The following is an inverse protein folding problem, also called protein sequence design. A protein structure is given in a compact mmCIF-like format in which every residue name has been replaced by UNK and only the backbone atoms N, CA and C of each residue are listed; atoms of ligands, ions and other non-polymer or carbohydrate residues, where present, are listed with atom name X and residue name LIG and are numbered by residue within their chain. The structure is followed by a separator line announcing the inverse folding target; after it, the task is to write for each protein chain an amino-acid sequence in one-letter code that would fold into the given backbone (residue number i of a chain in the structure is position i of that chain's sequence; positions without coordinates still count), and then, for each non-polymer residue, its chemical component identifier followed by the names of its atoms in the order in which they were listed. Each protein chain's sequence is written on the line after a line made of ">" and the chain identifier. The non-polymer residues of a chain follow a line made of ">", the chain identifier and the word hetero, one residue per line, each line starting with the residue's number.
data_IF_310197965735
#
_entry.id   IF_310197965735
#
_cell.length_a   1.000
_cell.length_b   1.000
_cell.length_c   1.000
_cell.angle_alpha   90.00
_cell.angle_beta   90.00
_cell.angle_gamma   90.00
#
_symmetry.space_group_name_H-M   'P 1'
#
loop_
_entity.id
_entity.type
_entity.pdbx_description
1 polymer ?
#
# COMPACT_ATOMS: atom_id res chain seq x y z
N UNK A 1 -31.46 -12.76 -19.75
CA UNK A 1 -30.78 -11.77 -19.24
C UNK A 1 -31.46 -11.65 -17.70
N UNK A 2 -30.07 -12.16 -16.54
CA UNK A 2 -30.52 -12.11 -15.62
C UNK A 2 -30.77 -11.29 -14.60
N UNK A 3 -31.52 -10.81 -13.86
CA UNK A 3 -31.43 -9.46 -13.21
C UNK A 3 -30.33 -9.22 -12.11
N UNK A 4 -29.56 -10.40 -11.89
CA UNK A 4 -28.22 -10.00 -11.18
C UNK A 4 -26.89 -10.31 -11.83
N UNK A 5 -27.01 -9.47 -13.59
CA UNK A 5 -26.02 -9.22 -13.99
C UNK A 5 -25.88 -7.53 -14.17
N UNK A 6 -26.40 -6.93 -13.35
CA UNK A 6 -26.66 -5.65 -13.86
C UNK A 6 -26.26 -5.13 -12.06
N UNK A 7 -26.27 -5.22 -11.26
CA UNK A 7 -26.00 -5.49 -9.96
C UNK A 7 -25.19 -4.74 -9.71
N UNK A 8 -24.08 -3.42 -9.38
CA UNK A 8 -23.19 -2.71 -9.26
C UNK A 8 -22.06 -3.27 -8.22
N UNK A 9 -22.51 -3.65 -7.62
CA UNK A 9 -21.71 -4.43 -6.16
C UNK A 9 -21.08 -6.16 -6.71
N UNK A 10 -22.31 -6.42 -7.33
CA UNK A 10 -21.82 -7.63 -8.04
C UNK A 10 -20.82 -7.85 -9.28
N UNK A 11 -21.07 -6.54 -10.17
CA UNK A 11 -20.09 -6.29 -11.31
C UNK A 11 -19.04 -5.94 -10.88
N UNK A 12 -18.63 -4.87 -9.79
CA UNK A 12 -17.32 -5.04 -9.13
C UNK A 12 -17.16 -5.76 -7.98
N UNK A 13 -17.71 -6.93 -7.50
CA UNK A 13 -17.21 -7.65 -6.95
C UNK A 13 -16.87 -7.28 -5.66
N UNK A 14 -17.94 -6.77 -5.12
CA UNK A 14 -17.42 -5.41 -3.99
C UNK A 14 -18.71 -5.80 -2.67
N UNK A 15 -18.57 -5.99 -1.70
CA UNK A 15 -19.81 -5.99 -0.85
C UNK A 15 -20.53 -4.76 -0.56
N UNK A 16 -21.84 -4.95 -0.70
CA UNK A 16 -23.11 -3.89 -0.08
C UNK A 16 -21.99 -2.77 1.08
N UNK A 17 -21.46 -2.87 1.91
CA UNK A 17 -20.85 -2.09 2.65
C UNK A 17 -19.62 -2.10 2.63
N UNK A 18 -18.98 -2.17 1.19
CA UNK A 18 -17.42 -1.77 0.72
C UNK A 18 -17.26 -0.14 1.12
N UNK A 19 -16.53 0.15 1.35
CA UNK A 19 -15.67 1.55 1.52
C UNK A 19 -15.66 2.08 -0.10
N UNK A 20 -15.22 3.58 -0.23
CA UNK A 20 -15.19 4.21 -1.33
C UNK A 20 -13.51 3.82 -1.74
N UNK A 21 -12.46 3.39 -0.81
CA UNK A 21 -11.70 3.14 -0.96
C UNK A 21 -11.52 1.59 -1.91
N UNK A 22 -12.27 0.47 -1.25
CA UNK A 22 -12.01 -0.52 -1.50
C UNK A 22 -13.15 -0.81 -2.93
N UNK A 23 -14.03 0.38 -3.29
CA UNK A 23 -14.68 0.51 -4.27
C UNK A 23 -13.97 0.67 -5.73
N UNK A 24 -12.69 1.46 -5.47
CA UNK A 24 -11.35 2.27 -5.93
C UNK A 24 -10.46 1.25 -6.41
N UNK A 25 -10.24 0.46 -5.79
CA UNK A 25 -9.02 -0.79 -5.37
C UNK A 25 -9.66 -1.49 -6.33
N UNK A 26 -10.85 -1.92 -6.39
CA UNK A 26 -11.59 -2.97 -7.16
C UNK A 26 -11.72 -2.63 -8.48
N UNK A 27 -12.21 -1.36 -9.00
CA UNK A 27 -12.51 -0.67 -10.18
C UNK A 27 -11.06 -0.75 -10.87
N UNK A 28 -9.82 -0.33 -9.92
CA UNK A 28 -8.71 -0.36 -10.70
C UNK A 28 -8.38 -2.07 -10.94
N UNK A 29 -8.50 -2.78 -10.36
CA UNK A 29 -8.05 -4.39 -10.69
C UNK A 29 -8.98 -4.22 -12.17
N UNK A 30 -10.20 -4.40 -11.87
CA UNK A 30 -11.58 -4.38 -13.55
C UNK A 30 -10.66 -3.72 -14.52
N UNK A 31 -10.27 -2.83 -14.30
CA UNK A 31 -9.64 -1.87 -15.50
C UNK A 31 -8.31 -2.26 -16.06
N UNK A 32 -7.81 -3.07 -14.98
CA UNK A 32 -5.95 -3.86 -15.45
C UNK A 32 -6.54 -4.89 -16.28
N UNK A 33 -7.39 -5.65 -15.98
CA UNK A 33 -7.97 -7.45 -16.47
C UNK A 33 -8.83 -6.80 -17.92
N UNK A 34 -9.37 -5.77 -17.88
CA UNK A 34 -10.97 -5.56 -19.39
C UNK A 34 -10.13 -4.16 -19.83
N UNK A 35 -9.28 -3.40 -19.95
CA UNK A 35 -8.98 -2.65 -20.53
C UNK A 35 -8.98 -2.79 -22.11
N UNK A 36 -9.51 -2.01 -22.89
CA UNK A 36 -9.53 -2.47 -25.15
C UNK A 36 -7.84 -2.28 -25.19
N UNK A 37 -7.09 -1.85 -25.03
CA UNK A 37 -5.59 -2.07 -25.11
C UNK A 37 -5.32 -3.08 -24.71
N UNK A 38 -5.07 -3.81 -23.80
CA UNK A 38 -4.75 -5.60 -23.49
C UNK A 38 -5.50 -6.19 -24.55
N UNK A 39 -6.44 -6.00 -25.47
CA UNK A 39 -7.29 -7.17 -26.14
C UNK A 39 -7.03 -6.59 -27.60
N UNK A 40 -6.27 -5.91 -28.14
CA UNK A 40 -6.19 -5.38 -29.05
C UNK A 40 -5.83 -6.31 -30.08
N UNK A 41 -4.96 -7.05 -30.15
CA UNK A 41 -4.48 -8.83 -30.91
C UNK A 41 -5.32 -9.37 -30.24
N UNK A 42 -6.14 -9.70 -29.66
CA UNK A 42 -6.96 -10.62 -29.39
C UNK A 42 -8.08 -11.09 -30.22
N UNK A 43 -8.68 -12.26 -30.72
CA UNK A 43 -10.13 -12.18 -31.50
C UNK A 43 -11.35 -11.75 -31.58
N UNK A 44 -11.94 -10.67 -32.49
CA UNK A 44 -12.81 -9.96 -32.26
C UNK A 44 -13.84 -10.14 -31.85
N UNK A 45 -14.40 -11.12 -31.01
CA UNK A 45 -15.39 -11.81 -29.96
C UNK A 45 -15.02 -11.28 -28.60
N UNK A 46 -13.49 -11.90 -28.72
CA UNK A 46 -13.09 -11.14 -27.03
C UNK A 46 -12.61 -10.12 -26.93
N UNK A 47 -12.10 -9.42 -28.27
CA UNK A 47 -12.24 -7.81 -28.04
C UNK A 47 -13.85 -6.82 -27.50
N UNK A 48 -14.35 -7.64 -28.55
CA UNK A 48 -15.70 -7.14 -28.06
C UNK A 48 -16.51 -7.35 -27.00
N UNK A 49 -16.46 -8.48 -26.37
CA UNK A 49 -16.41 -9.21 -24.43
C UNK A 49 -15.89 -7.96 -23.81
N UNK A 50 -14.33 -7.61 -23.79
CA UNK A 50 -13.52 -7.09 -23.12
C UNK A 50 -13.86 -5.50 -23.33
N UNK A 51 -14.45 -4.98 -24.25
CA UNK A 51 -15.01 -3.86 -24.50
C UNK A 51 -16.14 -3.60 -23.54
N UNK A 52 -17.28 -4.15 -23.65
CA UNK A 52 -18.46 -4.82 -23.22
C UNK A 52 -18.38 -4.98 -21.38
N UNK A 53 -17.37 -5.34 -20.81
CA UNK A 53 -17.16 -5.45 -19.41
C UNK A 53 -16.94 -4.35 -19.30
N UNK A 54 -15.82 -3.52 -19.75
CA UNK A 54 -15.21 -2.56 -19.32
C UNK A 54 -16.00 -1.33 -18.89
N UNK A 55 -17.13 -1.18 -20.39
CA UNK A 55 -18.30 -0.21 -20.16
C UNK A 55 -19.10 -0.32 -19.03
N UNK A 56 -19.11 -1.90 -18.54
CA UNK A 56 -20.30 -2.12 -17.44
C UNK A 56 -19.67 -2.05 -16.34
N UNK A 57 -17.84 -1.83 -16.06
CA UNK A 57 -17.41 -1.77 -14.76
C UNK A 57 -17.40 -0.32 -14.39
N UNK A 58 -16.97 0.56 -15.80
CA UNK A 58 -17.19 1.85 -15.20
C UNK A 58 -18.77 2.71 -14.95
N UNK A 59 -19.47 2.21 -15.57
CA UNK A 59 -20.73 2.28 -15.49
C UNK A 59 -21.14 1.87 -13.68
N UNK A 60 -20.54 1.16 -13.08
CA UNK A 60 -20.49 0.36 -11.97
C UNK A 60 -19.73 1.58 -10.66
N UNK A 61 -18.77 1.41 -11.43
CA UNK A 61 -17.58 2.69 -10.59
C UNK A 61 -19.07 3.38 -10.46
N UNK A 62 -18.77 4.42 -11.36
CA UNK A 62 -19.21 5.89 -11.09
C UNK A 62 -20.52 5.41 -10.26
N UNK A 63 -21.73 4.60 -10.26
CA UNK A 63 -22.88 4.85 -9.61
C UNK A 63 -22.23 4.16 -8.00
N UNK A 64 -21.77 3.46 -7.62
CA UNK A 64 -20.88 2.90 -6.60
C UNK A 64 -20.43 4.53 -5.72
N UNK A 65 -19.63 5.27 -6.43
CA UNK A 65 -18.80 6.55 -6.02
C UNK A 65 -19.88 7.18 -5.90
N UNK A 66 -20.58 7.52 -6.60
CA UNK A 66 -21.56 8.80 -6.42
C UNK A 66 -22.48 8.56 -5.12
N UNK A 67 -22.94 7.10 -4.86
CA UNK A 67 -23.69 7.13 -3.51
C UNK A 67 -22.97 6.79 -2.73
N UNK A 68 -21.95 6.43 -2.05
CA UNK A 68 -21.13 6.49 -0.51
C UNK A 68 -20.72 7.80 -0.87
N UNK A 69 -20.17 8.96 -1.73
CA UNK A 69 -19.86 10.32 -1.44
C UNK A 69 -21.09 11.04 -1.34
N UNK A 70 -22.19 10.93 -1.35
CA UNK A 70 -23.77 11.23 -1.08
C UNK A 70 -23.99 11.13 0.65
N UNK A 71 -23.39 9.49 0.63
CA UNK A 71 -23.74 9.15 2.04
C UNK A 71 -22.95 9.67 3.01
N UNK A 72 -21.64 10.02 2.35
CA UNK A 72 -20.39 10.18 3.35
C UNK A 72 -20.86 12.28 4.02
N UNK A 73 -21.72 12.45 2.91
CA UNK A 73 -22.17 14.16 3.14
C UNK A 73 -22.88 14.50 3.97
N UNK A 74 -23.85 13.17 3.79
CA UNK A 74 -25.07 13.29 4.61
C UNK A 74 -24.58 12.85 5.95
N UNK A 75 -23.73 12.15 6.56
CA UNK A 75 -23.45 11.65 7.38
C UNK A 75 -22.55 13.34 8.25
N UNK A 76 -21.85 13.53 7.31
CA UNK A 76 -21.18 14.67 7.58
C UNK A 76 -22.20 16.00 7.94
N UNK A 77 -23.43 16.39 7.27
CA UNK A 77 -24.66 17.06 7.77
C UNK A 77 -25.30 16.69 9.09
N UNK A 78 -25.36 15.42 9.02
CA UNK A 78 -26.15 14.92 10.64
C UNK A 78 -24.87 15.28 11.97
N UNK A 79 -23.77 14.75 11.51
CA UNK A 79 -22.85 14.83 13.23
C UNK A 79 -23.06 16.60 13.01
N UNK A 80 -23.08 17.55 12.37
CA UNK A 80 -22.77 19.06 12.56
C UNK A 80 -24.09 19.45 13.05
N UNK A 81 -25.50 18.82 13.03
CA UNK A 81 -26.47 19.43 13.25
C UNK A 81 -26.90 18.98 14.57
N UNK A 82 -26.05 17.66 15.13
CA UNK A 82 -26.17 17.19 16.26
C UNK A 82 -25.38 17.83 17.09
N UNK A 83 -24.18 18.28 16.74
CA UNK A 83 -23.13 18.75 17.71
C UNK A 83 -24.14 20.46 17.69
N UNK A 84 -24.62 21.19 16.60
CA UNK A 84 -25.11 22.34 16.82
C UNK A 84 -26.37 21.95 17.66
N UNK A 85 -27.51 21.32 17.79
CA UNK A 85 -28.27 20.63 18.48
C UNK A 85 -27.91 20.87 19.76
N UNK A 86 -26.81 19.84 20.37
CA UNK A 86 -26.19 19.94 21.68
C UNK A 86 -25.59 21.33 22.28
N UNK A 87 -25.35 22.21 21.05
CA UNK A 87 -24.50 23.60 21.97
C UNK A 87 -26.18 24.17 21.97
N UNK A 88 -27.37 23.99 21.33
CA UNK A 88 -28.34 24.92 21.73
C UNK A 88 -29.26 24.62 22.67
N UNK A 89 -28.80 23.16 23.22
CA UNK A 89 -29.83 22.67 24.55
C UNK A 89 -28.91 23.17 26.32
N UNK A 90 -28.12 24.21 25.81
CA UNK A 90 -27.55 24.92 27.20
C UNK A 90 -27.63 25.74 27.13
N UNK A 91 -28.89 26.47 27.16
CA UNK A 91 -29.23 28.24 27.98
C UNK A 91 -30.33 28.86 28.47
N UNK A 92 -29.99 28.44 30.03
CA UNK A 92 -30.92 29.10 30.69
C UNK A 92 -32.33 29.45 31.26
N UNK A 93 -33.14 28.48 32.26
CA UNK A 93 -33.38 29.56 33.02
C UNK A 93 -33.88 28.11 34.20
N UNK A 94 -34.74 28.90 35.82
CA UNK A 94 -34.70 30.05 36.14
C UNK A 94 -35.49 29.95 37.44
N UNK A 95 -35.42 30.94 38.44
CA UNK A 95 -35.88 31.36 39.84
C UNK A 95 -36.91 30.99 39.74
N UNK A 96 -38.32 30.92 40.54
CA UNK A 96 -38.25 30.51 42.23
C UNK A 96 -39.56 29.97 42.73
N UNK A 97 -40.02 29.72 43.53
CA UNK A 97 -41.10 29.49 44.35
C UNK A 97 -41.13 28.89 46.26
N UNK A 98 -41.72 30.12 46.71
CA UNK A 98 -41.85 29.67 48.15
C UNK A 98 -42.45 28.81 48.96
N UNK A 99 -42.69 28.71 50.39
CA UNK A 99 -42.38 28.65 51.65
C UNK A 99 -42.44 27.58 52.25
N UNK A 100 -41.60 26.91 52.82
CA UNK A 100 -41.22 26.56 53.84
C UNK A 100 -40.25 26.24 54.97
N UNK A 101 -39.74 27.94 54.41
CA UNK A 101 -38.23 27.68 54.39
C UNK A 101 -37.18 28.50 55.44
N UNK A 102 -37.74 29.12 56.55
CA UNK A 102 -36.55 29.78 57.65
C UNK A 102 -35.68 28.76 58.37
N UNK A 103 -36.15 27.29 58.75
CA UNK A 103 -35.53 26.66 59.69
C UNK A 103 -34.33 25.54 58.91
N UNK A 104 -35.09 25.04 57.76
CA UNK A 104 -33.75 24.52 57.20
C UNK A 104 -33.25 24.93 56.08
N UNK A 105 -32.94 25.92 56.14
CA UNK A 105 -32.31 27.01 55.21
C UNK A 105 -30.50 27.44 55.89
N UNK A 106 -30.74 27.50 56.60
CA UNK A 106 -29.30 27.58 57.48
C UNK A 106 -28.44 26.35 57.61
N UNK A 107 -29.40 24.79 57.99
CA UNK A 107 -28.88 23.47 57.93
C UNK A 107 -28.37 23.81 56.00
N UNK A 108 -29.38 23.86 55.33
CA UNK A 108 -28.97 23.26 53.83
C UNK A 108 -28.00 24.23 53.06
N UNK A 109 -27.93 25.40 53.90
CA UNK A 109 -26.94 26.67 53.39
C UNK A 109 -25.14 26.62 54.32
N UNK A 110 -25.34 25.74 55.48
CA UNK A 110 -23.97 25.17 55.85
C UNK A 110 -23.71 24.02 54.78
N UNK A 111 -24.71 23.20 54.55
CA UNK A 111 -24.27 22.02 54.23
C UNK A 111 -23.79 22.07 52.78
N UNK A 112 -24.70 23.49 51.81
CA UNK A 112 -24.17 23.87 50.42
C UNK A 112 -22.79 24.41 50.84
N UNK A 113 -22.55 25.38 51.41
CA UNK A 113 -21.51 25.82 51.85
C UNK A 113 -20.21 24.98 51.80
N UNK A 114 -20.70 23.97 52.65
CA UNK A 114 -19.51 22.93 52.63
C UNK A 114 -19.29 21.80 52.03
N UNK A 115 -20.40 21.24 51.03
CA UNK A 115 -20.74 20.92 49.34
C UNK A 115 -20.16 21.54 48.73
N UNK A 116 -20.08 22.75 48.83
CA UNK A 116 -19.28 24.00 48.21
C UNK A 116 -17.89 24.16 48.03
N UNK A 117 -17.49 24.43 49.41
CA UNK A 117 -16.24 24.23 49.66
C UNK A 117 -15.24 22.46 48.98
N UNK A 118 -15.92 21.57 49.34
CA UNK A 118 -15.73 20.39 49.00
C UNK A 118 -15.30 19.91 47.19
N UNK A 119 -17.02 20.47 46.77
CA UNK A 119 -16.50 20.92 44.83
C UNK A 119 -15.39 21.75 44.92
N UNK A 120 -15.34 22.69 45.47
CA UNK A 120 -13.87 23.65 45.05
C UNK A 120 -13.21 22.71 45.22
N UNK A 121 -12.39 22.31 46.40
CA UNK A 121 -11.47 21.45 46.60
C UNK A 121 -11.49 20.79 45.68
N UNK A 122 -12.62 19.53 45.62
CA UNK A 122 -12.22 18.41 44.57
C UNK A 122 -12.08 18.75 42.98
N UNK A 123 -12.17 20.27 42.85
CA UNK A 123 -12.15 20.63 41.22
C UNK A 123 -10.80 20.96 41.14
N UNK A 124 -10.20 21.82 42.48
CA UNK A 124 -9.10 22.41 42.58
C UNK A 124 -7.83 21.23 42.40
N UNK A 125 -8.64 19.81 43.02
CA UNK A 125 -7.87 18.89 43.01
C UNK A 125 -7.45 18.29 41.74
N UNK A 126 -8.75 18.17 40.91
CA UNK A 126 -8.87 17.55 39.57
C UNK A 126 -8.01 18.48 38.60
N UNK A 127 -8.23 19.75 38.87
CA UNK A 127 -7.53 20.66 38.10
C UNK A 127 -5.55 20.57 38.36
N UNK A 128 -5.69 20.11 39.13
CA UNK A 128 -4.09 20.16 39.63
C UNK A 128 -3.87 18.84 39.19
N UNK A 129 -4.86 18.12 38.64
CA UNK A 129 -4.35 16.50 38.61
C UNK A 129 -4.42 16.43 36.68
N UNK A 130 -5.27 16.77 36.24
CA UNK A 130 -5.19 17.07 34.71
C UNK A 130 -3.62 18.37 34.36
N UNK A 131 -3.58 18.87 34.84
CA UNK A 131 -2.40 19.69 34.63
C UNK A 131 -1.19 18.93 34.77
N UNK A 132 -0.99 17.87 35.70
CA UNK A 132 -0.23 16.99 36.19
C UNK A 132 -0.07 16.09 35.26
N UNK A 133 -0.94 15.51 34.59
CA UNK A 133 -1.11 14.09 33.73
C UNK A 133 -0.90 15.50 31.85
N UNK A 134 -1.36 16.41 31.57
CA UNK A 134 -1.06 17.22 30.69
C UNK A 134 0.05 17.86 30.63
N UNK A 135 1.04 18.07 31.54
CA UNK A 135 2.65 18.32 31.76
C UNK A 135 3.24 16.54 31.79
N UNK A 136 2.86 15.53 31.47
CA UNK A 136 3.35 13.92 31.59
C UNK A 136 2.93 13.93 29.83
N UNK A 137 2.12 14.33 29.44
CA UNK A 137 2.15 14.01 27.88
C UNK A 137 2.45 14.79 27.12
N UNK A 138 2.75 15.92 27.77
CA UNK A 138 4.03 16.99 26.88
C UNK A 138 5.37 16.47 26.75
N UNK A 139 4.98 16.39 28.12
CA UNK A 139 6.91 15.34 28.62
C UNK A 139 7.11 14.56 27.28
N UNK A 140 6.43 13.39 27.04
CA UNK A 140 6.23 12.20 26.79
C UNK A 140 6.57 12.61 24.97
N UNK A 141 5.03 13.80 24.46
CA UNK A 141 6.08 13.80 22.96
C UNK A 141 6.56 14.82 22.68
N UNK A 142 6.99 15.74 23.92
CA UNK A 142 8.44 16.38 23.33
C UNK A 142 9.64 15.31 23.78
N UNK A 143 9.38 14.29 24.38
CA UNK A 143 10.61 13.47 24.44
C UNK A 143 10.69 12.30 23.14
N UNK A 144 9.15 12.19 22.56
CA UNK A 144 9.39 11.38 21.37
C UNK A 144 9.82 12.46 20.04
N UNK A 145 9.51 13.62 20.40
CA UNK A 145 9.63 14.64 18.83
C UNK A 145 10.91 14.52 19.19
N UNK A 146 11.99 14.74 20.38
CA UNK A 146 13.18 15.12 20.64
C UNK A 146 13.92 13.57 19.78
N UNK A 147 13.31 12.35 20.31
CA UNK A 147 14.10 11.30 19.93
C UNK A 147 13.76 10.87 18.24
N UNK A 148 12.60 11.53 17.84
CA UNK A 148 12.31 11.28 16.36
C UNK A 148 13.45 12.52 15.29
N UNK A 149 13.95 13.53 16.11
CA UNK A 149 14.46 14.54 15.90
C UNK A 149 16.06 13.94 15.96
N UNK A 150 16.02 12.96 16.71
CA UNK A 150 17.45 12.96 17.13
C UNK A 150 18.09 11.53 16.67
N UNK A 151 17.28 10.86 15.90
CA UNK A 151 16.94 10.12 15.34
C UNK A 151 17.02 10.47 13.44
N UNK A 152 16.44 11.70 13.46
CA UNK A 152 16.73 12.32 11.98
C UNK A 152 18.16 12.78 11.70
N UNK A 153 18.47 13.53 13.02
CA UNK A 153 19.48 13.99 12.90
C UNK A 153 20.95 12.78 12.94
N UNK A 154 20.28 12.04 13.55
CA UNK A 154 21.63 10.94 13.82
C UNK A 154 21.41 10.06 12.17
N UNK A 155 20.46 9.89 11.33
CA UNK A 155 20.35 9.83 9.85
C UNK A 155 21.11 10.31 9.26
N UNK A 156 20.92 11.63 9.52
CA UNK A 156 21.35 12.35 8.14
C UNK A 156 22.76 13.17 8.72
N UNK A 157 23.26 12.75 9.79
CA UNK A 157 24.62 12.98 10.42
C UNK A 157 25.53 11.56 9.62
N UNK A 158 25.06 10.53 9.78
CA UNK A 158 25.46 8.89 9.35
C UNK A 158 25.21 9.19 7.34
N UNK A 159 23.91 10.26 7.00
CA UNK A 159 24.06 10.10 5.48
C UNK A 159 25.32 11.50 5.05
N UNK A 160 25.49 12.07 6.16
CA UNK A 160 26.73 12.80 5.78
C UNK A 160 28.00 12.43 6.24
N UNK A 161 28.25 11.47 7.22
CA UNK A 161 29.47 11.25 7.24
C UNK A 161 29.97 9.70 6.95
N UNK A 162 28.75 9.29 6.24
CA UNK A 162 29.01 7.90 4.93
C UNK A 162 28.60 8.53 3.22
N UNK A 163 29.84 9.65 2.98
CA UNK A 163 29.96 9.77 1.54
C UNK A 163 29.39 8.61 0.30
N UNK A 164 29.54 7.31 0.63
CA UNK A 164 29.29 6.36 -0.08
C UNK A 164 28.26 5.29 0.31
N UNK A 165 27.35 5.10 -0.51
CA UNK A 165 26.66 4.13 -0.84
C UNK A 165 27.17 3.02 0.02
N UNK A 166 27.22 2.46 0.81
CA UNK A 166 27.54 1.07 0.67
C UNK A 166 27.07 0.46 -0.32
N UNK A 167 27.58 -0.30 -1.57
CA UNK A 167 27.04 -0.97 -2.32
C UNK A 167 26.81 -2.48 -2.06
N UNK A 168 25.59 -2.96 -2.14
CA UNK A 168 24.52 -3.65 -1.30
C UNK A 168 24.43 -5.19 -2.61
N UNK A 169 24.83 -5.16 -3.47
CA UNK A 169 24.93 -6.08 -4.54
C UNK A 169 25.78 -7.32 -3.64
N UNK A 170 25.56 -9.15 -3.44
CA UNK A 170 26.53 -9.27 -3.48
C UNK A 170 27.38 -10.03 -4.69
N UNK A 171 26.87 -9.81 -5.66
CA UNK A 171 27.41 -10.70 -7.21
C UNK A 171 27.74 -9.60 -8.04
N UNK A 172 28.07 -7.86 -7.23
CA UNK A 172 28.78 -6.67 -7.72
C UNK A 172 30.19 -6.93 -8.33
N UNK A 173 30.66 -7.63 -9.01
CA UNK A 173 31.83 -7.36 -9.02
C UNK A 173 32.13 -6.65 -10.49
N UNK A 174 32.96 -5.54 -10.25
CA UNK A 174 32.91 -4.91 -11.24
C UNK A 174 33.99 -4.80 -12.66
N UNK A 175 34.89 -6.43 -12.40
CA UNK A 175 35.45 -6.45 -13.59
C UNK A 175 34.98 -7.37 -14.49
N UNK A 176 33.30 -8.07 -14.95
CA UNK A 176 32.78 -9.06 -15.43
C UNK A 176 31.33 -8.72 -15.53
N UNK A 177 30.49 -7.48 -15.65
CA UNK A 177 29.41 -7.72 -15.97
C UNK A 177 28.60 -7.58 -16.98
N UNK A 178 27.59 -8.97 -17.50
CA UNK A 178 27.31 -9.01 -19.05
C UNK A 178 27.15 -7.62 -19.27
N UNK A 179 27.13 -7.78 -20.41
CA UNK A 179 26.44 -6.76 -21.55
C UNK A 179 25.92 -7.53 -23.03
N UNK A 180 24.98 -6.94 -23.00
CA UNK A 180 24.56 -5.62 -22.38
C UNK A 180 23.03 -5.50 -21.71
N UNK A 181 22.90 -4.48 -20.78
CA UNK A 181 21.92 -4.50 -19.59
C UNK A 181 21.16 -3.64 -20.03
N UNK A 182 19.75 -4.18 -19.67
CA UNK A 182 18.65 -3.33 -20.00
C UNK A 182 18.00 -2.00 -18.90
N UNK A 183 18.06 -1.07 -18.38
CA UNK A 183 17.41 -0.42 -17.56
C UNK A 183 16.68 0.39 -17.68
N UNK A 184 15.45 -0.04 -16.76
CA UNK A 184 14.09 0.49 -17.02
C UNK A 184 13.33 0.50 -15.73
N UNK A 185 12.99 1.99 -15.84
CA UNK A 185 11.68 2.68 -14.67
C UNK A 185 10.80 1.31 -14.24
N UNK A 186 10.96 0.96 -13.31
CA UNK A 186 9.16 0.19 -12.48
C UNK A 186 8.51 0.93 -11.66
N UNK A 187 7.34 0.39 -11.23
CA UNK A 187 6.44 0.55 -10.19
C UNK A 187 6.15 -1.27 -9.54
N UNK A 188 6.60 -0.41 -7.86
CA UNK A 188 6.33 -1.65 -7.18
C UNK A 188 5.45 -1.32 -6.01
N UNK A 189 4.00 -1.92 -6.10
CA UNK A 189 2.96 -1.69 -5.13
C UNK A 189 3.47 -2.65 -3.26
N UNK A 190 3.62 -2.12 -2.39
CA UNK A 190 3.80 -2.96 -1.55
C UNK A 190 1.99 -3.66 -0.76
N UNK A 191 2.24 -4.48 0.14
CA UNK A 191 1.15 -5.12 0.40
C UNK A 191 -0.03 -3.99 1.47
N UNK A 192 0.70 -3.30 1.40
CA UNK A 192 -0.11 -1.80 2.66
C UNK A 192 -0.68 -0.84 1.38
N UNK A 193 -0.58 -1.22 -0.11
CA UNK A 193 -1.08 -0.48 -1.08
C UNK A 193 0.17 0.86 -1.57
N UNK A 194 0.73 1.07 -0.86
CA UNK A 194 2.23 1.64 -1.26
C UNK A 194 2.61 1.64 -2.23
N UNK A 195 2.61 2.44 -3.36
CA UNK A 195 3.14 2.17 -4.43
C UNK A 195 4.88 3.15 -4.67
N UNK A 196 5.82 2.96 -4.89
CA UNK A 196 6.79 3.44 -4.73
C UNK A 196 7.65 3.34 -6.51
N UNK A 197 8.50 4.10 -7.02
CA UNK A 197 9.08 4.05 -8.39
C UNK A 197 10.74 3.02 -7.69
N UNK A 198 11.02 3.10 -8.74
CA UNK A 198 12.55 2.73 -8.91
C UNK A 198 13.41 2.05 -10.36
N UNK A 199 14.74 1.19 -10.14
CA UNK A 199 14.98 1.37 -11.56
C UNK A 199 15.19 -0.36 -11.05
N UNK A 200 15.20 -0.99 -12.80
CA UNK A 200 15.80 -2.91 -12.79
C UNK A 200 16.53 -2.27 -13.96
N UNK A 201 17.63 -3.38 -13.73
CA UNK A 201 19.19 -3.52 -14.76
C UNK A 201 18.73 -5.21 -14.84
N UNK A 202 18.72 -5.48 -16.07
CA UNK A 202 18.20 -7.09 -16.21
C UNK A 202 19.15 -7.39 -17.65
N UNK A 203 20.23 -8.06 -17.27
CA UNK A 203 20.77 -8.44 -18.49
C UNK A 203 20.31 -9.45 -19.27
N UNK A 204 20.44 -9.36 -21.03
CA UNK A 204 19.52 -10.42 -22.03
C UNK A 204 19.98 -11.58 -22.12
N UNK A 205 21.33 -11.97 -21.57
CA UNK A 205 21.56 -13.46 -21.70
C UNK A 205 21.74 -14.51 -21.12
N UNK A 206 22.24 -15.35 -20.68
CA UNK A 206 21.28 -17.11 -19.93
C UNK A 206 21.55 -16.83 -18.52
N UNK A 207 23.01 -16.12 -18.48
CA UNK A 207 22.68 -15.84 -16.80
C UNK A 207 21.77 -14.38 -16.24
N UNK A 208 20.76 -14.23 -16.26
CA UNK A 208 20.10 -13.09 -15.86
C UNK A 208 20.38 -12.46 -14.93
N UNK A 209 21.33 -11.99 -14.69
CA UNK A 209 22.17 -10.92 -13.73
C UNK A 209 20.97 -9.48 -13.62
N UNK A 210 20.57 -9.42 -12.18
CA UNK A 210 19.76 -8.35 -11.98
C UNK A 210 20.03 -7.45 -10.85
N UNK A 211 20.05 -5.96 -11.53
CA UNK A 211 20.12 -4.84 -10.33
C UNK A 211 19.29 -4.12 -9.64
N UNK A 212 19.02 -3.48 -8.59
CA UNK A 212 18.30 -2.70 -8.49
C UNK A 212 19.03 -1.33 -7.44
N UNK A 213 18.71 0.01 -7.64
CA UNK A 213 19.54 1.20 -6.90
C UNK A 213 19.10 0.58 -5.25
N UNK A 214 20.09 0.01 -4.76
CA UNK A 214 19.88 -0.16 -3.16
C UNK A 214 20.90 0.72 -2.51
N UNK A 215 21.13 0.77 -0.98
CA UNK A 215 21.90 1.61 -0.01
C UNK A 215 22.05 0.27 1.26
N UNK A 216 23.06 0.28 1.83
CA UNK A 216 23.30 -0.71 3.03
C UNK A 216 22.11 -2.07 3.09
N UNK A 217 22.03 -2.73 1.88
CA UNK A 217 21.23 -4.04 2.07
C UNK A 217 19.95 -4.16 1.90
N UNK A 218 19.44 -2.28 1.32
CA UNK A 218 18.03 -2.35 1.58
C UNK A 218 17.93 -1.46 -0.11
N UNK A 219 16.09 -1.92 -1.19
CA UNK A 219 16.17 -1.58 -1.82
C UNK A 219 15.69 -0.51 -1.89
N UNK A 220 16.60 0.99 -2.59
CA UNK A 220 15.30 2.26 -2.33
C UNK A 220 14.05 2.17 -3.29
N UNK A 221 13.19 2.88 -3.06
CA UNK A 221 11.86 3.19 -3.35
C UNK A 221 11.60 3.91 -3.15
N UNK A 222 10.98 5.12 -4.14
CA UNK A 222 10.39 6.28 -3.75
C UNK A 222 9.72 6.86 -4.11
N UNK A 223 8.57 7.46 -3.40
CA UNK A 223 7.22 8.17 -3.29
C UNK A 223 6.72 8.51 -4.40
N UNK A 224 7.25 9.31 -5.41
CA UNK A 224 7.38 10.14 -6.55
C UNK A 224 8.42 10.20 -7.77
N UNK A 225 8.27 9.94 -9.24
CA UNK A 225 9.14 9.49 -9.71
C UNK A 225 10.17 10.61 -10.24
N UNK A 226 9.66 12.25 -9.42
CA UNK A 226 10.31 13.67 -9.43
C UNK A 226 11.32 12.91 -8.42
N UNK A 227 10.97 12.61 -7.29
CA UNK A 227 12.07 11.74 -6.34
C UNK A 227 12.93 10.99 -6.63
N UNK A 228 12.66 9.97 -7.60
CA UNK A 228 13.88 9.24 -8.15
C UNK A 228 14.50 9.94 -9.27
N UNK A 229 14.06 10.77 -10.04
CA UNK A 229 15.07 11.90 -11.31
C UNK A 229 15.46 12.30 -10.57
N UNK A 230 15.33 12.91 -9.55
CA UNK A 230 16.28 13.88 -8.38
C UNK A 230 17.41 13.20 -8.20
N UNK A 231 17.39 12.09 -7.15
CA UNK A 231 18.21 11.02 -6.92
C UNK A 231 19.05 10.95 -8.01
N UNK A 232 18.68 10.29 -8.88
CA UNK A 232 19.46 9.62 -10.05
C UNK A 232 21.13 10.71 -10.58
N UNK A 233 19.69 12.34 -10.90
CA UNK A 233 20.63 13.16 -11.09
C UNK A 233 21.74 13.95 -9.99
N UNK A 234 21.68 14.12 -9.18
CA UNK A 234 22.22 14.50 -8.13
C UNK A 234 23.26 13.10 -7.15
N UNK A 235 23.19 11.95 -7.21
CA UNK A 235 23.99 10.81 -6.86
C UNK A 235 23.85 10.09 -7.35
N UNK A 236 25.86 10.38 -8.15
CA UNK A 236 26.03 8.87 -8.59
C UNK A 236 26.69 7.73 -8.33
N UNK A 237 26.60 7.73 -6.52
CA UNK A 237 26.54 7.19 -5.20
C UNK A 237 25.78 5.71 -5.44
N UNK A 238 25.48 4.96 -6.72
CA UNK A 238 24.20 3.75 -6.36
C UNK A 238 24.93 3.01 -7.22
N UNK A 239 24.47 1.64 -7.37
CA UNK A 239 24.67 0.44 -7.96
C UNK A 239 24.63 0.23 -9.50
N UNK A 240 23.69 1.57 -9.70
CA UNK A 240 23.25 1.37 -11.46
C UNK A 240 24.36 2.18 -12.20
N UNK A 241 25.19 3.67 -11.44
CA UNK A 241 25.67 4.03 -12.11
C UNK A 241 27.64 3.84 -12.80
N UNK A 242 27.35 2.50 -12.07
CA UNK A 242 28.97 2.01 -13.18
C UNK A 242 28.58 0.74 -13.91
N UNK A 243 27.25 0.33 -14.02
CA UNK A 243 26.58 -0.43 -15.02
C UNK A 243 26.98 0.01 -16.54
N UNK A 244 27.19 -0.88 -17.10
CA UNK A 244 27.08 -0.34 -19.31
C UNK A 244 25.83 -0.24 -19.33
N UNK A 245 25.62 1.14 -19.91
CA UNK A 245 23.73 1.61 -20.48
C UNK A 245 23.53 2.48 -19.74
N UNK A 246 24.38 3.00 -18.29
CA UNK A 246 24.06 3.75 -17.75
C UNK A 246 23.90 4.75 -18.48
N UNK A 247 24.81 5.32 -19.35
CA UNK A 247 24.98 7.04 -19.64
C UNK A 247 23.76 6.68 -21.09
N UNK A 248 23.73 6.28 -20.90
CA UNK A 248 22.36 6.14 -22.41
C UNK A 248 20.98 6.21 -21.98
N UNK A 249 21.17 5.59 -20.67
CA UNK A 249 19.90 5.54 -19.77
C UNK A 249 19.63 7.06 -19.44
N UNK A 250 20.37 7.76 -18.55
CA UNK A 250 20.71 8.63 -18.18
C UNK A 250 20.38 9.71 -19.24
N UNK A 251 20.66 9.65 -20.54
CA UNK A 251 20.44 10.69 -21.51
C UNK A 251 18.98 10.76 -21.77
N UNK A 252 18.25 8.93 -21.98
CA UNK A 252 17.00 9.20 -22.14
C UNK A 252 16.07 9.87 -20.99
N UNK A 253 16.58 10.04 -20.05
CA UNK A 253 15.61 10.37 -18.53
C UNK A 253 15.95 11.70 -19.03
N UNK A 254 16.82 12.45 -19.22
CA UNK A 254 17.23 13.77 -19.15
C UNK A 254 16.95 14.63 -19.82
N UNK A 255 16.30 13.71 -21.35
CA UNK A 255 15.54 14.03 -22.58
C UNK A 255 13.87 14.08 -22.46
N UNK A 256 13.13 12.74 -22.08
CA UNK A 256 12.44 12.07 -21.67
C UNK A 256 11.82 12.50 -20.81
N UNK A 257 12.35 12.47 -19.27
CA UNK A 257 11.48 12.13 -18.41
C UNK A 257 11.44 10.76 -17.77
N UNK A 258 11.11 10.70 -16.96
CA UNK A 258 10.42 8.62 -16.17
C UNK A 258 9.13 8.62 -16.76
N UNK A 259 9.37 7.71 -17.40
CA UNK A 259 8.42 7.07 -17.76
C UNK A 259 8.06 5.35 -17.50
N UNK A 260 6.85 4.98 -17.25
CA UNK A 260 7.05 3.68 -16.61
C UNK A 260 5.77 3.06 -17.63
N UNK A 261 6.35 1.94 -18.27
CA UNK A 261 5.31 1.08 -18.81
C UNK A 261 3.98 0.69 -17.67
N UNK A 262 3.05 0.26 -18.73
CA UNK A 262 2.20 -0.42 -17.55
C UNK A 262 2.62 -2.01 -17.81
N UNK A 263 3.28 -2.90 -18.38
CA UNK A 263 4.13 -3.74 -17.92
C UNK A 263 5.28 -4.24 -16.89
N UNK A 264 5.49 -2.92 -16.28
CA UNK A 264 6.54 -2.99 -15.43
C UNK A 264 5.79 -2.41 -14.11
N UNK A 265 4.53 -2.53 -13.95
CA UNK A 265 3.92 -2.25 -12.86
C UNK A 265 3.39 -3.53 -12.09
N UNK A 266 4.10 -3.73 -10.85
CA UNK A 266 4.00 -5.27 -9.89
C UNK A 266 3.43 -4.70 -9.10
N UNK A 267 2.25 -5.65 -8.43
CA UNK A 267 1.40 -5.25 -7.37
C UNK A 267 1.41 -6.52 -6.85
N UNK A 268 2.20 -6.76 -5.30
CA UNK A 268 2.33 -7.92 -5.20
C UNK A 268 1.03 -8.13 -3.96
N UNK A 269 0.37 -7.07 -3.60
CA UNK A 269 -0.92 -7.36 -2.63
C UNK A 269 -2.17 -7.87 -4.02
N UNK A 270 -1.94 -7.69 -5.18
CA UNK A 270 -3.13 -7.85 -5.95
C UNK A 270 -2.84 -9.11 -6.03
N UNK A 271 -1.70 -10.18 -6.10
CA UNK A 271 -1.66 -11.53 -6.31
C UNK A 271 -2.33 -12.12 -5.59
N UNK A 272 -2.14 -11.83 -3.83
CA UNK A 272 -3.02 -12.03 -3.03
C UNK A 272 -4.78 -12.07 -2.79
N UNK A 273 -4.42 -10.86 -3.33
CA UNK A 273 -6.10 -10.92 -3.74
C UNK A 273 -6.66 -12.30 -4.61
N UNK A 274 -6.01 -12.16 -5.96
CA UNK A 274 -5.47 -13.08 -7.10
C UNK A 274 -6.44 -14.27 -6.59
N UNK A 275 -4.87 -14.78 -5.82
CA UNK A 275 -5.18 -16.73 -5.02
C UNK A 275 -6.19 -16.80 -4.68
N UNK A 276 -6.95 -15.89 -3.95
CA UNK A 276 -8.50 -16.28 -2.87
C UNK A 276 -9.19 -15.99 -4.02
N UNK A 277 -9.49 -16.24 -4.97
CA UNK A 277 -10.41 -16.41 -5.65
C UNK A 277 -10.33 -17.22 -6.85
N UNK A 278 -11.72 -18.04 -6.96
CA UNK A 278 -11.33 -19.37 -8.00
C UNK A 278 -10.87 -19.11 -9.14
N UNK A 279 -9.81 -20.64 -9.79
CA UNK A 279 -9.02 -20.51 -10.60
C UNK A 279 -9.16 -19.90 -12.09
N UNK A 280 -10.60 -19.72 -12.22
CA UNK A 280 -10.84 -19.30 -13.36
C UNK A 280 -10.83 -17.93 -13.38
N UNK A 281 -10.81 -17.20 -12.45
CA UNK A 281 -10.12 -15.54 -12.12
C UNK A 281 -8.85 -15.47 -12.41
N UNK A 282 -8.18 -16.39 -12.01
CA UNK A 282 -6.67 -16.31 -11.77
C UNK A 282 -5.76 -15.87 -13.10
N UNK A 283 -4.63 -14.81 -13.37
CA UNK A 283 -3.72 -14.22 -14.29
C UNK A 283 -3.04 -14.85 -14.23
N UNK A 284 -2.42 -15.64 -15.27
CA UNK A 284 -1.21 -16.69 -14.89
C UNK A 284 0.39 -15.75 -15.14
N UNK A 285 -0.15 -14.78 -16.60
CA UNK A 285 1.36 -14.01 -16.51
C UNK A 285 1.36 -12.83 -15.46
N UNK A 286 0.15 -12.50 -14.64
CA UNK A 286 0.52 -11.23 -13.24
C UNK A 286 1.37 -11.83 -12.27
N UNK A 287 0.86 -13.52 -12.02
CA UNK A 287 1.44 -14.16 -10.77
C UNK A 287 2.92 -14.52 -11.19
N UNK A 288 3.24 -15.25 -12.32
CA UNK A 288 4.25 -15.16 -13.23
C UNK A 288 5.55 -14.10 -12.91
N UNK A 289 4.75 -12.88 -13.67
CA UNK A 289 5.93 -11.52 -13.15
C UNK A 289 6.09 -10.85 -12.36
N UNK A 290 4.94 -11.07 -11.31
CA UNK A 290 5.63 -10.49 -9.49
C UNK A 290 5.94 -11.31 -9.21
N UNK A 291 5.75 -12.92 -9.55
CA UNK A 291 7.22 -14.19 -8.53
C UNK A 291 8.69 -13.96 -9.25
N UNK A 292 8.62 -13.43 -10.23
CA UNK A 292 10.09 -13.57 -10.94
C UNK A 292 10.91 -11.87 -10.33
N UNK A 293 9.47 -11.17 -10.32
CA UNK A 293 10.41 -9.50 -9.74
C UNK A 293 10.53 -10.01 -8.08
N UNK A 294 9.90 -10.74 -7.45
CA UNK A 294 10.46 -11.41 -5.74
C UNK A 294 11.62 -12.29 -5.74
N UNK A 295 11.99 -12.82 -6.80
CA UNK A 295 12.64 -13.72 -6.86
C UNK A 295 14.04 -12.70 -6.80
N UNK A 296 13.76 -11.76 -7.95
CA UNK A 296 15.25 -11.40 -8.50
C UNK A 296 15.87 -9.89 -7.12
N UNK A 297 14.36 -9.33 -6.63
CA UNK A 297 14.81 -8.49 -5.60
C UNK A 297 15.05 -9.81 -4.50
N UNK A 298 14.92 -10.68 -4.26
CA UNK A 298 15.59 -12.02 -3.30
C UNK A 298 16.49 -11.94 -3.03
N UNK A 299 17.41 -12.62 -4.53
CA UNK A 299 18.38 -12.92 -4.61
C UNK A 299 19.33 -11.62 -4.75
N UNK A 300 19.07 -10.21 -5.65
CA UNK A 300 19.57 -9.02 -5.51
C UNK A 300 19.92 -8.48 -4.12
N UNK A 301 19.44 -8.69 -2.94
CA UNK A 301 19.42 -8.19 -1.37
C UNK A 301 20.22 -9.15 -0.49
N UNK A 302 20.19 -10.45 -1.30
CA UNK A 302 20.54 -11.65 -0.33
C UNK A 302 19.48 -12.31 1.12
N UNK A 303 18.19 -11.96 0.37
CA UNK A 303 17.39 -12.46 1.23
C UNK A 303 16.69 -13.65 1.45
N UNK A 304 17.78 -14.51 2.21
CA UNK A 304 17.18 -15.91 2.56
C UNK A 304 16.20 -16.61 2.86
N UNK A 305 15.38 -15.50 4.05
CA UNK A 305 14.16 -16.41 4.45
C UNK A 305 13.16 -15.49 3.32
N UNK A 306 13.13 -14.92 2.09
CA UNK A 306 12.40 -14.85 1.23
C UNK A 306 12.67 -15.97 0.23
N UNK A 307 13.85 -16.37 -0.37
CA UNK A 307 14.18 -17.55 -1.10
C UNK A 307 14.09 -18.94 -0.75
N UNK A 308 14.15 -19.33 0.88
CA UNK A 308 13.59 -20.23 1.12
C UNK A 308 12.02 -20.49 1.13
N UNK A 309 11.49 -19.47 0.76
CA UNK A 309 10.37 -19.97 0.42
C UNK A 309 9.44 -19.86 -1.07
N UNK A 310 10.82 -19.47 -1.61
CA UNK A 310 10.33 -19.47 -3.44
C UNK A 310 11.44 -20.42 -3.90
N UNK A 311 12.10 -21.39 -3.22
CA UNK A 311 12.57 -22.43 -3.54
C UNK A 311 11.85 -23.52 -4.15
N UNK A 312 12.50 -24.29 -5.07
CA UNK A 312 12.37 -25.55 -6.23
C UNK A 312 11.29 -26.39 -5.52
N UNK A 313 10.06 -26.59 -5.69
CA UNK A 313 9.53 -27.66 -4.64
C UNK A 313 8.53 -26.95 -3.72
N UNK A 314 8.47 -25.62 -3.60
CA UNK A 314 7.78 -25.13 -2.60
C UNK A 314 6.06 -25.27 -2.85
N UNK A 315 5.40 -24.71 -2.40
CA UNK A 315 3.79 -24.28 -3.01
C UNK A 315 3.91 -22.94 -3.64
N UNK A 316 4.81 -21.93 -4.03
CA UNK A 316 4.86 -20.82 -4.58
C UNK A 316 5.15 -21.43 -5.90
N UNK A 317 6.11 -22.60 -5.83
CA UNK A 317 7.12 -22.97 -6.85
C UNK A 317 6.12 -24.06 -7.95
N UNK A 318 5.22 -24.60 -6.77
CA UNK A 318 4.60 -25.37 -7.55
C UNK A 318 3.25 -24.79 -8.28
N UNK A 319 3.04 -23.94 -8.29
CA UNK A 319 1.74 -22.75 -8.21
C UNK A 319 2.40 -22.04 -9.93
N UNK A 320 3.77 -21.59 -9.89
CA UNK A 320 4.69 -20.84 -10.79
C UNK A 320 4.70 -22.24 -12.20
N UNK A 321 5.34 -23.45 -11.94
CA UNK A 321 5.39 -24.40 -12.69
C UNK A 321 3.76 -24.65 -13.43
N UNK A 322 2.77 -24.56 -12.74
CA UNK A 322 1.16 -24.59 -13.34
C UNK A 322 0.85 -23.53 -13.73
N UNK A 323 1.28 -22.28 -13.52
CA UNK A 323 0.76 -21.59 -14.12
C UNK A 323 1.18 -20.65 -15.36
N UNK A 324 2.39 -21.36 -15.38
CA UNK A 324 3.44 -21.03 -17.00
C UNK A 324 2.98 -22.14 -17.88
N UNK A 325 2.35 -23.13 -17.54
CA UNK A 325 1.83 -23.91 -18.86
C UNK A 325 0.50 -24.04 -18.44
N UNK A 326 -0.25 -23.16 -17.85
CA UNK A 326 -1.91 -23.13 -17.95
C UNK A 326 -2.66 -22.68 -19.30
N UNK A 327 -2.05 -21.76 -19.29
CA UNK A 327 -2.62 -20.76 -21.15
C UNK A 327 -2.15 -22.12 -22.26
N UNK A 328 -1.26 -22.93 -22.04
CA UNK A 328 -1.16 -23.79 -23.16
C UNK A 328 -2.33 -24.37 -23.67
N UNK A 329 -2.71 -24.75 -25.10
CA UNK A 329 -4.04 -25.18 -25.39
C UNK A 329 -4.35 -26.80 -24.61
N UNK A 330 -3.90 -27.73 -25.44
CA UNK A 330 -3.86 -29.07 -24.99
C UNK A 330 -3.00 -29.70 -23.90
N UNK A 331 -1.43 -29.06 -24.23
CA UNK A 331 -0.12 -28.84 -22.42
C UNK A 331 -1.18 -28.58 -21.42
N UNK A 332 -1.56 -27.33 -21.51
CA UNK A 332 -2.91 -26.79 -19.85
C UNK A 332 -3.57 -27.43 -19.52
N UNK A 333 -4.21 -28.43 -20.23
CA UNK A 333 -5.37 -28.91 -19.53
C UNK A 333 -4.90 -29.55 -18.13
N UNK A 334 -4.18 -30.37 -18.06
CA UNK A 334 -3.77 -31.18 -16.85
C UNK A 334 -2.94 -29.92 -15.53
N UNK A 335 -2.77 -28.94 -16.14
CA UNK A 335 -2.05 -28.31 -15.00
C UNK A 335 -3.17 -26.91 -14.72
N UNK A 336 -4.32 -26.78 -15.83
CA UNK A 336 -5.71 -26.04 -14.94
C UNK A 336 -6.59 -26.93 -14.09
N UNK A 337 -6.82 -28.38 -14.56
CA UNK A 337 -7.23 -29.32 -13.46
C UNK A 337 -6.70 -29.33 -11.92
N UNK A 338 -5.27 -29.28 -11.79
CA UNK A 338 -4.45 -29.79 -10.85
C UNK A 338 -4.84 -28.09 -10.17
N UNK A 339 -4.68 -27.25 -10.65
CA UNK A 339 -4.95 -25.40 -10.21
C UNK A 339 -6.10 -25.38 -9.58
N UNK A 340 -7.76 -25.87 -10.02
CA UNK A 340 -8.85 -25.95 -10.09
C UNK A 340 -8.74 -26.84 -8.24
N UNK A 341 -8.48 -28.31 -8.46
CA UNK A 341 -8.13 -28.82 -7.42
C UNK A 341 -7.48 -28.21 -6.35
N UNK A 342 -6.56 -27.29 -6.15
CA UNK A 342 -5.28 -27.02 -5.52
C UNK A 342 -6.39 -26.29 -4.23
N UNK A 343 -5.59 -26.66 -2.78
CA UNK A 343 -5.63 -25.47 -1.96
C UNK A 343 -4.89 -24.42 -1.87
N UNK A 344 -5.33 -23.46 -2.16
CA UNK A 344 -4.60 -22.09 -2.54
C UNK A 344 -4.08 -20.97 -1.39
N UNK A 345 -4.64 -22.17 -0.15
CA UNK A 345 -4.17 -21.23 1.42
C UNK A 345 -2.72 -21.62 1.44
N UNK A 346 -2.01 -22.21 1.69
CA UNK A 346 -0.38 -22.28 1.94
C UNK A 346 0.32 -21.68 0.63
N UNK A 347 -0.23 -21.49 -0.23
CA UNK A 347 0.79 -20.72 -1.71
C UNK A 347 0.53 -19.44 -1.08
N UNK A 348 -0.93 -18.68 -0.71
CA UNK A 348 -1.55 -17.32 -0.06
C UNK A 348 -0.61 -17.09 1.30
N UNK A 349 -0.39 -18.01 2.18
CA UNK A 349 0.53 -17.64 3.04
C UNK A 349 1.66 -17.87 2.90
N UNK A 350 2.49 -18.36 1.97
CA UNK A 350 4.02 -18.49 1.54
C UNK A 350 4.17 -16.86 0.73
N UNK A 351 3.64 -16.41 0.21
CA UNK A 351 3.55 -15.07 -0.86
C UNK A 351 3.52 -14.25 0.33
N UNK A 352 2.39 -14.42 1.32
CA UNK A 352 2.75 -13.17 2.28
C UNK A 352 3.92 -13.37 2.96
N UNK A 353 4.46 -14.23 3.48
CA UNK A 353 6.04 -14.39 4.04
C UNK A 353 7.57 -13.97 3.02
N UNK A 354 6.90 -14.12 2.01
CA UNK A 354 8.04 -13.53 0.76
C UNK A 354 7.89 -12.05 0.71
N UNK A 355 6.33 -11.58 0.83
CA UNK A 355 6.49 -9.98 0.65
C UNK A 355 7.11 -9.29 1.91
N UNK A 356 6.42 -10.16 2.87
CA UNK A 356 6.78 -9.37 4.27
C UNK A 356 8.46 -9.52 4.39
N UNK A 357 9.50 -10.40 3.77
CA UNK A 357 10.86 -10.56 3.75
C UNK A 357 11.48 -8.66 2.82
N UNK A 358 10.29 -9.13 2.02
CA UNK A 358 11.12 -8.13 0.60
C UNK A 358 10.67 -6.56 1.41
N UNK A 359 9.97 -6.49 2.00
CA UNK A 359 9.32 -5.58 2.81
C UNK A 359 10.21 -4.94 3.75
N UNK A 360 10.79 -5.57 4.67
CA UNK A 360 11.77 -5.39 5.66
C UNK A 360 13.09 -4.47 5.14
N UNK A 361 13.33 -5.17 3.66
CA UNK A 361 14.84 -4.64 2.50
C UNK A 361 14.01 -3.49 2.13
N UNK A 362 12.85 -2.51 2.24
CA UNK A 362 12.97 -1.63 1.63
C UNK A 362 13.01 -0.51 2.59
N UNK A 363 13.57 0.74 1.86
CA UNK A 363 14.24 1.86 2.35
C UNK A 363 13.47 2.97 1.26
N UNK A 364 12.24 3.37 1.97
CA UNK A 364 11.43 4.73 1.49
C UNK A 364 12.45 5.98 1.45
N UNK A 365 12.24 6.47 0.16
CA UNK A 365 12.67 8.15 0.15
C UNK A 365 11.49 9.03 -0.52
N UNK A 366 11.87 10.13 0.42
CA UNK A 366 10.82 11.39 -0.20
C UNK A 366 11.34 12.44 -1.17
#
# INVERSE_FOLDING_TARGET
>A
MSRNEQDPYVLLGVSRDASLAQIRERYLILVQVWHPDKHQSSPENVRAEATRQMQQINRAYKLLTDVREREARERQARQAEEQQRATHQRAGSGQRASDWAAQQREAREQEARERAADERRARERAAREARAQEAREREVRERAEAERLARIREREAREHQHPRARWTHPRYQPAQLPEPLTIEPITISLSDGAEGYTLLARSEDQESVVFFPGADGELLLFRAKETLHRYLTETSSHELAAVPGWDEFMNSILKAGISVDDDRSYDFGLILYSIRRPVTDWVPRLFITNRDLLVDIAEAFGITEALEVLRVGSAIDTLDDLMRVADRPLAGWGARRRLDAMNSGPASIAWRRVIRNVEKRVRWLR
#
